data_IF_575903733921
#
_entry.id   IF_575903733921
#
_cell.length_a   1.000
_cell.length_b   1.000
_cell.length_c   1.000
_cell.angle_alpha   90.00
_cell.angle_beta   90.00
_cell.angle_gamma   90.00
#
_symmetry.space_group_name_H-M   'P 1'
#
loop_
_entity.id
_entity.type
_entity.pdbx_description
1 polymer ?
#
# COMPACT_ATOMS: atom_id res chain seq x y z
N UNK A 1 31.74 -7.74 -3.73
CA UNK A 1 31.62 -8.06 -5.04
C UNK A 1 30.83 -7.05 -5.90
N UNK A 2 31.93 -6.73 -6.92
CA UNK A 2 31.50 -5.25 -8.10
C UNK A 2 29.92 -5.86 -9.11
N UNK A 3 28.87 -5.14 -8.63
CA UNK A 3 28.05 -4.88 -9.26
C UNK A 3 27.29 -4.05 -10.20
N UNK A 4 26.51 -3.95 -11.31
CA UNK A 4 25.44 -2.88 -11.77
C UNK A 4 23.99 -3.14 -11.27
N UNK A 5 23.64 -1.95 -10.90
CA UNK A 5 22.50 -1.68 -10.95
C UNK A 5 21.39 -0.82 -11.29
N UNK A 6 19.91 -0.48 -11.70
CA UNK A 6 19.49 0.65 -11.75
C UNK A 6 19.21 1.21 -10.50
N UNK A 7 18.85 2.66 -10.18
CA UNK A 7 18.09 3.54 -8.47
C UNK A 7 16.49 3.12 -9.13
N UNK A 8 15.90 2.53 -8.17
CA UNK A 8 14.41 1.91 -8.23
C UNK A 8 14.19 3.26 -7.25
N UNK A 9 14.26 3.77 -6.05
CA UNK A 9 14.08 4.41 -5.30
C UNK A 9 14.86 5.89 -4.28
N UNK A 10 14.64 6.37 -4.17
CA UNK A 10 15.56 8.19 -3.82
C UNK A 10 14.85 8.41 -2.65
N UNK A 11 15.10 8.55 -1.15
CA UNK A 11 14.45 9.72 -0.21
C UNK A 11 15.18 10.61 0.90
N UNK A 12 15.28 11.84 0.46
CA UNK A 12 15.70 12.12 1.89
C UNK A 12 15.01 13.62 2.31
N UNK A 13 15.12 12.93 3.28
CA UNK A 13 13.94 14.03 4.43
C UNK A 13 14.74 15.42 4.66
N UNK A 14 14.23 16.32 5.41
CA UNK A 14 14.63 17.63 5.83
C UNK A 14 16.11 17.13 6.86
N UNK A 15 16.89 17.17 6.70
CA UNK A 15 18.06 17.48 7.83
C UNK A 15 18.30 15.87 8.38
N UNK A 16 18.00 15.04 7.15
CA UNK A 16 18.66 13.48 7.33
C UNK A 16 19.21 13.31 6.27
N UNK A 17 19.90 12.21 6.74
CA UNK A 17 20.94 11.61 5.17
C UNK A 17 19.99 10.66 4.38
N UNK A 18 20.45 11.17 2.61
CA UNK A 18 19.74 10.57 2.16
C UNK A 18 20.31 8.69 2.38
N UNK A 19 18.96 8.27 1.58
CA UNK A 19 18.76 6.71 1.17
C UNK A 19 18.30 6.77 -0.12
N UNK A 20 18.53 5.15 -0.89
CA UNK A 20 18.18 4.53 -1.98
C UNK A 20 17.61 3.26 -2.20
N UNK A 21 17.43 2.60 -2.83
CA UNK A 21 17.19 1.16 -3.46
C UNK A 21 18.19 1.04 -4.87
N UNK A 22 18.83 0.34 -5.38
CA UNK A 22 19.03 0.16 -5.97
C UNK A 22 18.74 -1.60 -6.99
N UNK A 23 18.02 -1.88 -7.99
CA UNK A 23 17.61 -2.99 -8.70
C UNK A 23 18.93 -3.48 -9.40
N UNK A 24 19.31 -4.46 -8.53
CA UNK A 24 20.79 -5.41 -9.50
C UNK A 24 20.47 -5.82 -10.83
N UNK A 25 21.22 -5.61 -12.10
CA UNK A 25 21.23 -5.67 -12.95
C UNK A 25 21.49 -7.27 -13.25
N UNK A 26 22.49 -8.17 -12.13
CA UNK A 26 22.78 -9.61 -12.40
C UNK A 26 22.12 -10.50 -11.00
N UNK A 27 21.29 -11.46 -10.94
CA UNK A 27 20.78 -12.29 -9.75
C UNK A 27 22.16 -12.21 -8.46
N UNK A 28 21.72 -11.86 -7.47
CA UNK A 28 22.54 -11.87 -6.23
C UNK A 28 22.17 -13.57 -5.99
N UNK A 29 22.87 -14.80 -5.80
CA UNK A 29 22.68 -15.81 -4.75
C UNK A 29 21.62 -15.85 -3.73
N UNK A 30 21.04 -16.46 -3.73
CA UNK A 30 19.61 -16.84 -2.42
C UNK A 30 19.19 -15.34 -2.01
N UNK A 31 19.10 -14.03 -2.90
CA UNK A 31 18.62 -13.00 -2.30
C UNK A 31 17.84 -12.51 -3.86
N UNK A 32 16.94 -11.71 -3.39
CA UNK A 32 15.89 -11.62 -4.51
C UNK A 32 15.38 -10.09 -3.95
N UNK A 33 15.83 -9.16 -3.18
CA UNK A 33 15.63 -8.10 -2.71
C UNK A 33 16.42 -7.01 -3.50
N UNK A 34 15.71 -5.77 -3.46
CA UNK A 34 16.69 -4.87 -3.96
C UNK A 34 18.00 -4.14 -2.29
N UNK A 35 19.39 -3.58 -3.33
CA UNK A 35 19.99 -3.61 -2.55
C UNK A 35 19.94 -1.93 -1.70
N UNK A 36 19.72 -1.67 -0.85
CA UNK A 36 19.90 -0.49 0.21
C UNK A 36 21.58 0.26 -0.16
N UNK A 37 21.11 1.91 -0.44
CA UNK A 37 22.41 2.48 0.02
C UNK A 37 21.96 3.37 0.53
N UNK A 38 23.05 3.90 1.25
CA UNK A 38 22.95 5.62 1.53
C UNK A 38 23.91 6.80 0.80
N UNK A 39 23.66 7.98 1.37
CA UNK A 39 24.06 9.12 0.65
C UNK A 39 25.61 8.92 0.96
N UNK A 40 26.31 9.29 2.32
CA UNK A 40 27.49 8.50 2.60
C UNK A 40 28.55 7.49 1.83
N UNK A 41 28.06 6.90 1.15
CA UNK A 41 28.41 5.20 0.17
C UNK A 41 28.39 5.90 -1.73
N UNK A 42 28.19 7.32 -2.01
CA UNK A 42 28.49 7.61 -2.93
C UNK A 42 29.68 8.64 -3.09
N UNK A 43 30.33 7.78 -4.40
CA UNK A 43 32.09 8.45 -4.51
C UNK A 43 31.88 9.82 -5.47
N UNK A 44 31.36 9.80 -6.37
CA UNK A 44 31.84 10.57 -7.71
C UNK A 44 30.36 11.33 -7.44
N UNK A 45 29.28 11.39 -6.98
CA UNK A 45 28.14 12.36 -7.17
C UNK A 45 27.60 12.23 -6.05
N UNK A 46 26.90 13.67 -5.84
CA UNK A 46 25.84 13.81 -4.89
C UNK A 46 24.37 13.09 -5.15
N UNK A 47 23.64 12.96 -3.62
CA UNK A 47 22.27 12.41 -3.55
C UNK A 47 21.19 12.96 -4.49
N UNK A 48 21.61 14.62 -4.76
CA UNK A 48 20.60 15.18 -5.54
C UNK A 48 20.63 15.05 -7.07
N UNK A 49 21.99 14.48 -7.54
CA UNK A 49 21.85 14.04 -8.71
C UNK A 49 21.43 12.68 -9.25
N UNK A 50 21.23 11.95 -8.57
CA UNK A 50 20.69 10.79 -8.41
C UNK A 50 19.11 10.82 -9.04
N UNK A 51 18.65 9.78 -10.19
CA UNK A 51 17.01 9.58 -10.47
C UNK A 51 17.17 8.71 -10.55
N UNK A 52 15.77 7.75 -10.65
CA UNK A 52 15.19 6.56 -10.81
C UNK A 52 15.53 6.28 -12.49
N UNK A 53 16.04 5.46 -12.44
CA UNK A 53 16.30 4.14 -13.78
C UNK A 53 18.44 4.52 -13.98
N UNK A 54 18.48 5.26 -13.09
CA UNK A 54 19.96 5.24 -13.36
C UNK A 54 21.09 4.45 -13.12
N UNK A 55 22.01 4.03 -13.89
CA UNK A 55 22.87 2.96 -13.48
C UNK A 55 23.96 3.35 -12.75
N UNK A 56 24.15 2.61 -11.73
CA UNK A 56 25.30 2.86 -11.04
C UNK A 56 26.19 1.67 -10.78
N UNK A 57 27.44 1.79 -10.54
CA UNK A 57 28.49 0.55 -10.29
C UNK A 57 28.19 0.38 -8.48
N UNK A 58 28.61 -0.42 -8.17
CA UNK A 58 29.04 -0.82 -6.54
C UNK A 58 29.40 -1.77 -6.19
N UNK A 59 30.12 -1.85 -4.87
CA UNK A 59 30.52 -3.14 -4.32
C UNK A 59 28.84 -3.42 -3.17
N UNK A 60 28.36 -5.03 -3.23
CA UNK A 60 27.91 -5.40 -2.13
C UNK A 60 28.61 -5.76 -1.15
N UNK A 61 27.97 -5.60 0.22
CA UNK A 61 28.44 -5.80 1.65
C UNK A 61 27.17 -6.39 2.25
N UNK A 62 27.85 -7.63 2.93
CA UNK A 62 26.35 -7.66 3.77
C UNK A 62 26.75 -7.31 5.47
N UNK A 63 25.35 -6.93 5.89
CA UNK A 63 25.07 -6.28 7.12
C UNK A 63 24.79 -6.45 7.88
N UNK A 64 24.76 -6.73 9.39
CA UNK A 64 23.55 -7.62 10.37
C UNK A 64 22.15 -6.46 10.49
N UNK A 65 21.26 -6.47 10.53
CA UNK A 65 20.09 -5.77 10.78
C UNK A 65 19.43 -6.66 11.57
N UNK A 66 19.21 -5.94 12.76
CA UNK A 66 18.62 -6.29 14.00
C UNK A 66 17.13 -7.13 13.55
N UNK A 67 16.28 -6.53 12.39
CA UNK A 67 15.18 -7.26 12.41
C UNK A 67 15.18 -7.99 11.38
N UNK A 68 15.31 -8.23 10.68
CA UNK A 68 15.70 -9.28 9.75
C UNK A 68 17.00 -9.97 8.93
N UNK A 69 18.03 -10.05 10.03
CA UNK A 69 19.42 -10.74 9.71
C UNK A 69 20.73 -10.19 8.86
N UNK A 70 20.35 -10.64 8.28
CA UNK A 70 21.60 -10.53 7.18
C UNK A 70 21.40 -9.80 5.82
N UNK A 71 21.25 -8.41 5.27
CA UNK A 71 20.85 -7.67 4.49
C UNK A 71 22.31 -7.46 3.18
N UNK A 72 22.02 -7.59 2.13
CA UNK A 72 23.08 -7.29 0.94
C UNK A 72 22.71 -5.24 1.20
N UNK A 73 23.94 -4.20 1.56
CA UNK A 73 24.26 -3.10 1.02
C UNK A 73 25.03 -2.56 -0.04
N UNK A 74 24.88 -1.88 -0.99
CA UNK A 74 25.86 -1.18 -1.84
C UNK A 74 26.66 -0.26 -0.96
N UNK A 75 28.03 0.01 -1.38
CA UNK A 75 29.13 0.98 -1.09
C UNK A 75 29.91 0.94 -2.10
N UNK A 76 30.63 2.01 -1.97
CA UNK A 76 31.79 2.51 -2.89
C UNK A 76 31.10 3.01 -4.45
N UNK A 77 29.77 3.67 -4.66
CA UNK A 77 28.93 3.81 -5.41
C UNK A 77 29.32 4.63 -6.47
N UNK A 78 29.41 4.56 -7.62
CA UNK A 78 30.22 4.86 -9.41
C UNK A 78 29.03 4.83 -10.20
N UNK A 79 28.86 6.04 -10.80
CA UNK A 79 27.99 6.52 -11.91
C UNK A 79 28.65 5.59 -12.89
N UNK A 80 27.91 4.19 -13.45
CA UNK A 80 28.31 3.39 -14.51
C UNK A 80 28.39 4.28 -15.75
N UNK A 81 29.96 3.94 -16.06
CA UNK A 81 30.45 4.48 -17.32
C UNK A 81 29.86 4.07 -18.42
N UNK A 82 29.00 5.65 -18.85
CA UNK A 82 28.56 4.82 -20.39
C UNK A 82 29.38 4.19 -21.39
N UNK A 83 29.74 3.15 -22.43
CA UNK A 83 30.55 2.61 -23.34
C UNK A 83 31.10 3.67 -24.00
N UNK A 84 32.34 4.34 -23.45
CA UNK A 84 32.68 5.09 -24.23
C UNK A 84 33.91 4.15 -25.56
N UNK A 85 33.68 3.41 -26.33
CA UNK A 85 34.53 3.13 -27.47
C UNK A 85 34.56 4.57 -28.69
N UNK A 86 35.25 5.48 -29.12
CA UNK A 86 35.17 6.34 -29.70
C UNK A 86 35.24 6.08 -31.54
N UNK A 87 35.81 6.74 -32.05
CA UNK A 87 35.11 7.12 -33.35
C UNK A 87 35.38 6.59 -34.89
N UNK A 88 34.89 6.17 -35.71
CA UNK A 88 35.60 6.20 -37.26
C UNK A 88 34.26 6.70 -38.29
N UNK A 89 34.89 7.94 -39.03
CA UNK A 89 34.82 8.28 -39.89
C UNK A 89 33.88 7.67 -41.05
N UNK A 90 32.65 8.32 -41.54
CA UNK A 90 31.88 8.29 -43.00
C UNK A 90 32.36 7.08 -44.27
N UNK A 91 31.46 6.39 -44.33
CA UNK A 91 31.36 5.89 -46.30
C UNK A 91 30.09 5.18 -46.50
N UNK A 92 29.07 6.22 -47.65
CA UNK A 92 28.07 5.64 -48.03
C UNK A 92 28.16 4.45 -48.73
N UNK A 93 27.47 3.52 -48.70
CA UNK A 93 27.08 3.06 -49.84
C UNK A 93 25.41 2.21 -50.08
N UNK A 94 24.33 2.34 -50.69
CA UNK A 94 23.34 1.95 -50.64
C UNK A 94 22.58 0.81 -50.04
N UNK A 95 21.40 1.38 -49.71
CA UNK A 95 20.10 0.38 -50.45
C UNK A 95 20.40 -0.91 -50.60
N UNK A 96 19.90 -2.20 -49.33
CA UNK A 96 18.86 -3.27 -50.01
C UNK A 96 17.45 -3.42 -49.39
N UNK A 97 16.29 -2.62 -50.17
CA UNK A 97 15.13 -2.75 -49.85
C UNK A 97 14.91 -4.46 -49.24
N UNK A 98 14.44 -4.62 -47.91
CA UNK A 98 13.60 -5.64 -47.59
C UNK A 98 12.27 -5.56 -47.28
N UNK A 99 11.44 -5.22 -47.90
CA UNK A 99 9.69 -5.36 -47.71
C UNK A 99 9.38 -7.02 -47.06
N UNK A 100 9.42 -6.85 -45.89
CA UNK A 100 8.54 -7.75 -45.39
C UNK A 100 7.53 -7.23 -44.41
N UNK A 101 6.18 -7.13 -44.90
CA UNK A 101 5.29 -6.62 -44.56
C UNK A 101 4.65 -8.07 -43.23
N UNK A 102 4.98 -7.68 -42.05
CA UNK A 102 3.67 -8.56 -41.66
C UNK A 102 3.79 -7.95 -39.76
N UNK A 103 2.03 -8.11 -39.42
CA UNK A 103 1.75 -6.78 -38.45
C UNK A 103 1.92 -7.15 -36.65
N UNK A 104 1.69 -5.77 -36.46
CA UNK A 104 1.63 -6.04 -34.61
C UNK A 104 1.94 -4.73 -33.84
N UNK A 105 1.26 -3.91 -34.03
CA UNK A 105 1.20 -2.84 -33.02
C UNK A 105 1.92 -3.63 -31.41
N UNK A 106 2.47 -3.13 -31.11
CA UNK A 106 3.25 -3.20 -29.82
C UNK A 106 1.69 -2.78 -28.80
N UNK A 107 1.12 -3.21 -28.48
CA UNK A 107 0.62 -3.08 -27.28
C UNK A 107 0.77 -3.46 -25.85
N UNK A 108 2.10 -3.17 -25.57
CA UNK A 108 2.65 -3.15 -24.28
C UNK A 108 1.31 -2.38 -23.29
N UNK A 109 1.13 -3.46 -22.27
CA UNK A 109 0.62 -2.61 -21.73
C UNK A 109 0.83 -1.03 -20.58
N UNK A 110 0.44 -0.48 -20.90
CA UNK A 110 0.61 0.88 -20.59
C UNK A 110 0.59 0.64 -18.59
N UNK A 111 1.00 1.38 -17.90
CA UNK A 111 0.68 1.71 -16.48
C UNK A 111 -0.26 2.21 -16.51
N UNK A 112 -0.67 3.52 -17.48
CA UNK A 112 -2.05 4.01 -17.19
C UNK A 112 -3.56 3.15 -17.75
N UNK A 113 -3.12 1.69 -18.67
CA UNK A 113 -4.17 1.09 -18.91
C UNK A 113 -4.20 0.14 -17.92
N UNK A 114 -3.30 -0.42 -17.14
CA UNK A 114 -3.29 -1.17 -15.44
C UNK A 114 -3.86 -0.16 -14.38
N UNK A 115 -3.77 1.15 -14.04
CA UNK A 115 -4.51 1.82 -13.31
C UNK A 115 -5.65 2.04 -13.98
N UNK A 116 -6.17 1.89 -14.93
CA UNK A 116 -7.94 1.74 -15.50
C UNK A 116 -8.70 1.18 -15.01
N UNK A 117 -7.64 -0.34 -15.33
CA UNK A 117 -8.50 -1.42 -14.47
C UNK A 117 -8.59 -2.14 -13.65
N UNK A 118 -7.85 -1.42 -12.87
CA UNK A 118 -7.87 -1.10 -11.30
C UNK A 118 -9.07 -0.15 -10.75
N UNK A 119 -9.22 0.90 -11.61
CA UNK A 119 -10.49 1.60 -11.56
C UNK A 119 -11.84 1.24 -11.71
N UNK A 120 -12.16 0.34 -12.86
CA UNK A 120 -12.38 -0.60 -13.35
C UNK A 120 -13.21 -1.43 -12.52
N UNK A 121 -12.10 -2.52 -11.28
CA UNK A 121 -12.27 -3.46 -10.55
C UNK A 121 -12.68 -3.14 -9.97
N UNK A 122 -12.37 -1.72 -8.89
CA UNK A 122 -12.74 -1.17 -8.16
C UNK A 122 -14.06 -0.53 -7.89
N UNK A 123 -14.74 -0.15 -9.19
CA UNK A 123 -15.90 0.26 -9.48
C UNK A 123 -17.19 -0.80 -9.33
N UNK A 124 -16.70 -2.27 -9.35
CA UNK A 124 -17.50 -2.99 -9.46
C UNK A 124 -18.23 -3.32 -7.50
N UNK A 125 -17.38 -3.13 -6.72
CA UNK A 125 -17.83 -3.14 -5.40
C UNK A 125 -19.10 -2.27 -5.30
N UNK A 126 -19.05 -1.27 -5.89
CA UNK A 126 -20.56 -0.42 -5.98
C UNK A 126 -21.38 -0.80 -6.41
N UNK A 127 -21.70 -2.29 -7.16
CA UNK A 127 -22.27 -2.82 -7.83
C UNK A 127 -22.79 -4.17 -7.30
N UNK A 128 -22.26 -4.81 -6.18
CA UNK A 128 -22.45 -6.01 -5.47
C UNK A 128 -23.90 -5.80 -4.81
N UNK A 129 -24.96 -6.82 -5.13
CA UNK A 129 -26.09 -7.15 -4.62
C UNK A 129 -26.38 -7.96 -3.18
N UNK A 130 -25.15 -8.59 -3.24
CA UNK A 130 -24.65 -9.77 -1.41
C UNK A 130 -24.63 -8.77 -0.86
N UNK A 131 -24.72 -9.12 0.90
CA UNK A 131 -24.39 -8.38 1.82
C UNK A 131 -23.19 -8.98 2.02
N UNK A 132 -23.07 -10.54 1.94
CA UNK A 132 -21.76 -11.19 2.35
C UNK A 132 -21.04 -11.02 1.49
N UNK A 133 -20.88 -10.58 0.27
CA UNK A 133 -20.19 -10.12 -1.01
C UNK A 133 -19.71 -8.89 -0.73
N UNK A 134 -20.55 -8.49 -0.37
CA UNK A 134 -19.92 -6.68 -0.34
C UNK A 134 -18.95 -6.51 1.29
N UNK A 135 -19.67 -7.17 2.10
CA UNK A 135 -18.19 -7.68 3.50
C UNK A 135 -17.12 -7.83 2.56
N UNK A 136 -16.97 -9.24 2.24
CA UNK A 136 -16.04 -9.16 1.50
C UNK A 136 -14.94 -8.72 0.86
N UNK A 137 -15.73 -7.79 -0.18
CA UNK A 137 -15.24 -6.98 -1.05
C UNK A 137 -14.69 -5.50 -0.39
N UNK A 138 -15.56 -5.29 1.06
CA UNK A 138 -15.01 -4.55 1.89
C UNK A 138 -13.56 -4.52 2.31
N UNK A 139 -13.37 -5.52 2.96
CA UNK A 139 -12.85 -6.10 3.78
C UNK A 139 -11.34 -6.66 2.58
N UNK A 140 -11.48 -6.52 1.43
CA UNK A 140 -10.64 -6.86 0.53
C UNK A 140 -10.01 -5.22 0.30
N UNK A 141 -10.77 -4.55 -0.07
CA UNK A 141 -10.51 -3.15 -0.02
C UNK A 141 -9.44 -2.28 0.85
N UNK A 142 -10.12 -2.83 1.94
CA UNK A 142 -9.44 -1.87 3.56
C UNK A 142 -8.24 -2.52 3.15
N UNK A 143 -7.84 -3.71 2.87
CA UNK A 143 -6.04 -4.46 2.88
C UNK A 143 -5.66 -3.87 1.59
N UNK A 144 -6.23 -3.95 0.57
CA UNK A 144 -5.32 -2.84 -0.43
C UNK A 144 -5.06 -1.85 -0.51
N UNK A 145 -6.09 -1.11 0.49
CA UNK A 145 -5.75 0.29 0.75
C UNK A 145 -4.22 0.51 1.32
N UNK A 146 -3.87 -1.07 1.98
CA UNK A 146 -2.59 -0.72 2.72
C UNK A 146 -2.31 -1.18 4.37
N UNK A 147 -3.83 -1.32 4.73
CA UNK A 147 -4.44 -0.91 6.44
C UNK A 147 -3.58 -2.62 6.68
N UNK A 148 -2.51 -3.21 7.24
CA UNK A 148 -2.23 -4.48 7.35
C UNK A 148 -2.64 -4.94 8.44
N UNK A 149 -3.10 -4.26 9.51
CA UNK A 149 -3.83 -4.84 10.63
C UNK A 149 -5.29 -4.66 10.80
N UNK A 150 -6.06 -5.13 9.48
CA UNK A 150 -7.37 -5.42 9.46
C UNK A 150 -7.55 -6.61 9.86
N UNK A 151 -8.94 -7.07 10.22
CA UNK A 151 -9.26 -8.57 10.86
C UNK A 151 -11.30 -8.44 10.49
N UNK A 152 -11.61 -9.11 10.27
CA UNK A 152 -12.68 -9.89 9.76
C UNK A 152 -13.15 -10.54 10.40
N UNK A 153 -14.31 -10.41 11.82
CA UNK A 153 -15.27 -11.71 12.51
C UNK A 153 -15.60 -12.66 12.09
N UNK A 154 -15.84 -14.06 12.37
CA UNK A 154 -16.25 -15.09 11.90
C UNK A 154 -17.79 -14.94 11.97
N UNK A 155 -18.15 -15.46 10.36
CA UNK A 155 -19.72 -15.23 10.19
C UNK A 155 -20.44 -16.36 11.14
N UNK A 156 -19.91 -17.51 11.55
CA UNK A 156 -20.67 -18.29 12.62
C UNK A 156 -21.03 -18.16 13.45
N UNK A 157 -20.20 -16.61 14.13
CA UNK A 157 -20.51 -15.67 15.38
C UNK A 157 -20.90 -14.35 15.43
N UNK A 158 -21.42 -14.11 14.03
CA UNK A 158 -22.22 -12.56 13.93
C UNK A 158 -22.88 -11.80 14.62
N UNK A 159 -23.62 -12.79 15.58
CA UNK A 159 -24.82 -12.07 16.30
C UNK A 159 -24.69 -11.33 17.18
N UNK A 160 -24.80 -9.64 16.53
CA UNK A 160 -24.65 -9.09 17.42
C UNK A 160 -22.77 -8.18 17.12
N UNK A 161 -22.08 -8.86 16.34
CA UNK A 161 -20.66 -8.59 15.98
C UNK A 161 -20.77 -7.75 15.00
N UNK A 162 -19.87 -6.69 14.69
CA UNK A 162 -19.36 -5.90 13.65
C UNK A 162 -18.72 -6.68 12.56
N UNK A 163 -18.43 -6.50 11.34
CA UNK A 163 -18.00 -7.45 10.48
C UNK A 163 -16.25 -7.42 10.65
N UNK A 164 -15.66 -5.90 10.93
CA UNK A 164 -14.26 -6.22 10.92
C UNK A 164 -14.02 -4.98 12.43
N UNK A 165 -12.63 -4.85 12.16
CA UNK A 165 -11.87 -4.13 12.93
C UNK A 165 -10.35 -3.66 12.44
N UNK A 166 -10.40 -2.75 12.63
CA UNK A 166 -8.44 -2.26 11.89
C UNK A 166 -8.19 -1.55 13.18
N UNK A 167 -6.38 -1.21 12.94
CA UNK A 167 -5.76 0.20 13.29
C UNK A 167 -4.99 0.12 12.31
N UNK A 168 -4.75 1.49 12.29
CA UNK A 168 -3.77 2.30 11.28
C UNK A 168 -3.68 3.18 12.05
N UNK A 169 -1.75 3.15 12.37
CA UNK A 169 -1.25 3.95 13.55
C UNK A 169 -1.70 4.56 14.59
N UNK A 170 -2.34 5.69 14.41
CA UNK A 170 -3.34 6.17 15.88
C UNK A 170 -4.98 5.90 15.85
N UNK A 171 -5.41 5.42 14.51
CA UNK A 171 -6.52 5.06 14.17
C UNK A 171 -7.16 3.84 14.74
N UNK A 172 -8.27 3.35 15.62
CA UNK A 172 -8.84 2.39 15.31
C UNK A 172 -10.47 2.59 15.51
N UNK A 173 -10.76 1.36 14.68
CA UNK A 173 -11.72 1.36 13.58
C UNK A 173 -12.77 0.01 13.99
N UNK A 174 -14.10 0.37 14.39
CA UNK A 174 -14.97 -1.09 14.16
C UNK A 174 -15.43 -0.27 13.14
N UNK A 175 -15.92 -1.58 11.79
CA UNK A 175 -16.63 -1.41 10.67
C UNK A 175 -17.61 -2.16 10.60
N UNK A 176 -18.88 -1.93 9.87
CA UNK A 176 -19.74 -2.49 9.62
C UNK A 176 -20.83 -2.74 8.26
N UNK A 177 -20.75 -2.95 7.41
CA UNK A 177 -21.53 -2.72 6.16
C UNK A 177 -22.65 -3.67 6.00
N UNK A 178 -23.06 -2.01 5.05
CA UNK A 178 -24.74 -2.31 4.71
C UNK A 178 -25.11 -1.61 3.47
N UNK A 179 -26.07 -2.18 2.65
CA UNK A 179 -26.59 -1.84 1.34
C UNK A 179 -27.79 -1.66 1.55
N UNK A 180 -28.61 -1.23 3.13
CA UNK A 180 -29.80 -1.11 2.94
C UNK A 180 -29.66 1.05 3.58
N UNK A 181 -29.85 1.84 2.80
CA UNK A 181 -30.13 3.22 3.00
C UNK A 181 -30.52 3.81 4.55
N UNK A 182 -31.56 3.16 5.00
CA UNK A 182 -32.25 3.35 6.26
C UNK A 182 -31.82 2.75 6.84
N UNK A 183 -30.44 2.36 6.93
CA UNK A 183 -29.87 1.77 8.12
C UNK A 183 -29.45 2.71 9.59
N UNK A 184 -29.46 3.85 9.48
CA UNK A 184 -29.49 4.70 11.02
C UNK A 184 -30.33 4.23 12.16
N UNK A 185 -32.05 3.73 12.01
CA UNK A 185 -32.71 3.13 12.44
C UNK A 185 -32.57 1.72 12.78
N UNK A 186 -32.40 0.85 11.99
CA UNK A 186 -32.46 -0.71 11.75
C UNK A 186 -30.95 -1.31 12.77
N UNK A 187 -29.71 -0.21 12.83
CA UNK A 187 -28.27 -0.80 13.28
C UNK A 187 -28.58 -0.13 15.14
N UNK A 188 -29.56 0.97 15.14
CA UNK A 188 -29.14 2.04 16.22
C UNK A 188 -28.18 1.12 17.40
N UNK A 189 -28.83 -0.07 17.86
CA UNK A 189 -28.58 -0.54 18.92
C UNK A 189 -27.46 -1.54 18.79
N UNK A 190 -27.22 -1.93 17.46
CA UNK A 190 -25.70 -2.05 17.15
C UNK A 190 -24.42 -1.38 17.04
N UNK A 191 -25.15 -0.21 16.77
CA UNK A 191 -23.64 1.44 16.87
C UNK A 191 -23.34 1.21 18.19
N UNK A 192 -24.93 1.29 18.95
CA UNK A 192 -24.28 1.69 20.43
C UNK A 192 -23.57 0.64 21.23
N UNK A 193 -23.78 -0.38 20.51
CA UNK A 193 -23.22 -1.69 21.18
C UNK A 193 -21.55 -1.67 20.86
N UNK A 194 -21.09 -0.99 19.41
CA UNK A 194 -19.93 -0.93 19.14
C UNK A 194 -19.41 -0.08 19.97
N UNK A 195 -19.51 1.05 19.83
CA UNK A 195 -19.42 2.49 20.93
C UNK A 195 -18.96 1.70 21.85
N UNK A 196 -19.98 1.18 22.76
CA UNK A 196 -19.95 0.58 24.37
C UNK A 196 -18.67 -0.60 24.53
N UNK A 197 -18.05 -1.26 22.97
CA UNK A 197 -17.08 -2.20 23.06
C UNK A 197 -15.91 -1.25 23.20
N UNK A 198 -15.87 -0.04 22.38
CA UNK A 198 -14.63 0.56 22.45
C UNK A 198 -14.53 1.81 23.36
N UNK A 199 -15.64 2.04 23.83
CA UNK A 199 -15.32 2.96 25.33
C UNK A 199 -14.71 2.32 26.61
N UNK A 200 -15.35 1.14 26.69
CA UNK A 200 -14.70 0.16 27.62
C UNK A 200 -13.79 -0.37 28.20
N UNK A 201 -13.01 -0.47 26.83
CA UNK A 201 -12.06 -1.29 26.85
C UNK A 201 -10.24 -0.84 26.59
N UNK A 202 -9.41 -1.15 27.18
CA UNK A 202 -8.08 -0.92 26.64
C UNK A 202 -7.38 -1.67 25.51
N UNK A 203 -8.48 -2.81 25.54
CA UNK A 203 -7.81 -3.97 24.59
C UNK A 203 -8.94 -4.63 23.83
N UNK A 204 -8.77 -5.08 22.51
CA UNK A 204 -10.15 -6.08 22.04
C UNK A 204 -9.02 -7.12 21.74
N UNK A 205 -9.89 -7.94 21.85
CA UNK A 205 -9.15 -9.94 21.53
C UNK A 205 -10.31 -10.03 20.12
N UNK A 206 -9.33 -10.18 18.96
CA UNK A 206 -9.87 -11.10 17.64
C UNK A 206 -9.28 -12.60 17.85
N UNK A 207 -10.23 -13.40 17.09
CA UNK A 207 -10.05 -14.54 16.86
C UNK A 207 -9.12 -14.22 15.38
N UNK A 208 -8.25 -15.30 15.15
CA UNK A 208 -7.68 -15.20 13.96
C UNK A 208 -7.24 -16.56 13.40
N UNK A 209 -7.28 -17.26 12.70
CA UNK A 209 -7.21 -18.13 11.47
C UNK A 209 -5.38 -18.43 11.61
N UNK A 210 -4.92 -19.31 11.90
CA UNK A 210 -2.73 -19.34 11.69
C UNK A 210 -2.88 -19.89 10.42
N UNK A 211 -1.95 -20.25 10.00
CA UNK A 211 -1.81 -20.88 8.73
C UNK A 211 -1.44 -22.13 8.69
N UNK A 212 -1.71 -23.40 9.80
CA UNK A 212 -2.16 -24.69 10.25
C UNK A 212 -3.06 -24.59 10.08
N UNK A 213 -4.81 -23.88 9.69
CA UNK A 213 -5.83 -24.06 9.98
C UNK A 213 -6.14 -23.96 11.64
N UNK A 214 -5.41 -24.10 12.73
CA UNK A 214 -5.60 -23.79 13.84
C UNK A 214 -6.27 -22.21 14.20
N UNK A 215 -7.39 -22.28 15.40
CA UNK A 215 -7.50 -21.22 16.06
C UNK A 215 -6.68 -20.25 16.65
N UNK A 216 -6.53 -19.00 16.48
CA UNK A 216 -5.68 -18.40 17.66
C UNK A 216 -6.43 -17.38 18.10
N UNK A 217 -6.17 -16.61 19.03
CA UNK A 217 -6.34 -15.02 19.41
C UNK A 217 -5.21 -14.18 19.47
N UNK A 218 -5.59 -12.99 19.36
CA UNK A 218 -4.53 -11.90 19.20
C UNK A 218 -5.18 -10.21 19.94
N UNK A 219 -4.59 -9.69 21.12
CA UNK A 219 -4.88 -9.10 21.66
C UNK A 219 -4.70 -7.81 21.25
N UNK A 220 -5.25 -6.73 20.60
CA UNK A 220 -5.28 -5.51 20.14
C UNK A 220 -4.83 -4.65 20.95
N UNK A 221 -3.98 -3.52 21.48
CA UNK A 221 -4.23 -2.30 22.35
C UNK A 221 -4.75 -1.34 21.19
N UNK A 222 -6.32 -0.63 22.09
CA UNK A 222 -6.82 0.43 21.24
C UNK A 222 -6.62 1.69 22.49
N UNK A 223 -6.26 1.83 23.57
CA UNK A 223 -5.71 2.67 24.77
C UNK A 223 -5.15 3.64 24.06
N UNK A 224 -5.45 5.20 23.73
CA UNK A 224 -4.72 5.87 23.60
C UNK A 224 -5.22 6.45 22.15
N UNK A 225 -5.60 5.28 21.26
CA UNK A 225 -5.95 5.64 20.00
C UNK A 225 -7.51 6.37 19.58
N UNK A 226 -7.36 7.29 18.56
CA UNK A 226 -8.68 7.52 18.11
C UNK A 226 -9.52 6.61 17.87
N UNK A 227 -10.67 6.23 18.15
CA UNK A 227 -11.82 5.32 18.15
C UNK A 227 -12.54 6.08 17.29
N UNK A 228 -13.38 5.26 16.40
CA UNK A 228 -14.13 5.57 15.68
C UNK A 228 -14.96 4.06 15.10
N UNK A 229 -16.24 4.59 14.86
CA UNK A 229 -17.04 3.20 14.39
C UNK A 229 -17.58 4.10 13.15
N UNK A 230 -17.26 2.91 12.42
CA UNK A 230 -17.99 2.84 10.79
C UNK A 230 -18.79 1.83 9.90
N UNK A 231 -19.96 2.75 9.46
CA UNK A 231 -20.94 2.06 8.93
C UNK A 231 -20.92 2.75 7.17
N UNK A 232 -20.08 1.03 6.96
CA UNK A 232 -19.74 1.46 5.30
C UNK A 232 -20.78 0.65 4.55
N UNK A 233 -21.35 2.21 3.27
CA UNK A 233 -22.72 2.17 3.01
C UNK A 233 -22.11 2.54 1.44
N UNK A 234 -23.14 2.73 0.39
CA UNK A 234 -23.32 3.20 -0.98
C UNK A 234 -23.56 4.47 -0.80
N UNK A 235 -24.44 5.16 0.70
CA UNK A 235 -24.64 6.40 0.43
C UNK A 235 -23.60 7.40 0.37
N UNK A 236 -23.44 8.22 1.69
CA UNK A 236 -22.45 9.79 1.52
C UNK A 236 -21.29 9.44 2.52
N UNK A 237 -20.11 9.63 2.55
CA UNK A 237 -19.56 9.72 3.91
C UNK A 237 -20.09 10.86 4.64
N UNK A 238 -20.11 10.92 6.19
CA UNK A 238 -20.63 11.70 6.99
C UNK A 238 -20.07 11.27 8.70
N UNK A 239 -19.93 12.05 9.45
CA UNK A 239 -19.93 12.31 10.50
C UNK A 239 -21.25 11.95 10.93
N UNK A 240 -21.87 11.01 11.55
CA UNK A 240 -23.07 10.81 12.22
C UNK A 240 -23.57 11.37 13.52
N UNK A 241 -22.60 10.73 14.82
CA UNK A 241 -22.51 11.22 16.15
C UNK A 241 -20.88 11.51 16.87
N UNK A 242 -20.53 12.15 17.55
CA UNK A 242 -19.72 11.75 18.90
C UNK A 242 -20.03 11.11 20.08
N UNK A 243 -19.70 10.34 20.39
CA UNK A 243 -19.64 9.63 21.77
C UNK A 243 -18.61 9.51 22.78
N UNK A 244 -18.58 10.46 23.06
CA UNK A 244 -17.47 11.06 24.53
C UNK A 244 -15.76 10.39 23.70
N UNK A 245 -16.01 11.21 22.47
CA UNK A 245 -15.09 11.16 21.58
C UNK A 245 -14.40 10.01 20.96
N UNK A 246 -15.16 8.98 20.61
CA UNK A 246 -15.94 7.99 19.68
C UNK A 246 -16.63 8.52 18.34
N UNK A 247 -16.39 9.06 17.37
CA UNK A 247 -16.93 9.09 16.64
C UNK A 247 -17.51 8.38 15.80
N UNK A 248 -19.16 8.68 14.95
CA UNK A 248 -19.31 7.40 14.46
C UNK A 248 -19.72 7.22 13.13
N UNK A 249 -19.46 7.21 12.47
CA UNK A 249 -19.33 7.64 10.91
C UNK A 249 -20.40 7.08 9.86
N UNK A 250 -21.01 7.47 8.98
CA UNK A 250 -21.29 6.57 7.52
C UNK A 250 -19.72 7.27 6.64
N UNK A 251 -19.72 5.75 5.62
CA UNK A 251 -18.47 5.76 5.13
C UNK A 251 -18.79 5.26 3.91
N UNK A 252 -19.12 6.34 2.68
CA UNK A 252 -19.66 5.77 1.61
C UNK A 252 -18.26 4.87 0.72
N UNK A 253 -18.67 3.12 -0.06
CA UNK A 253 -17.77 2.77 -0.27
C UNK A 253 -16.83 3.43 -1.28
N UNK A 254 -17.38 4.09 -2.10
CA UNK A 254 -17.06 5.10 -3.17
C UNK A 254 -15.62 6.21 -2.56
N UNK A 255 -15.77 6.60 -1.61
CA UNK A 255 -14.80 7.43 -0.77
C UNK A 255 -13.58 6.12 -0.55
N UNK A 256 -13.81 5.29 -0.18
CA UNK A 256 -12.62 4.38 0.23
C UNK A 256 -11.95 4.02 -1.36
N UNK A 257 -12.88 4.11 -2.35
CA UNK A 257 -11.88 3.38 -3.65
C UNK A 257 -11.08 4.77 -4.14
N UNK A 258 -11.44 5.81 -3.83
CA UNK A 258 -10.96 7.27 -4.67
C UNK A 258 -9.72 7.25 -3.47
N UNK A 259 -9.81 7.26 -2.62
CA UNK A 259 -8.54 6.68 -1.22
C UNK A 259 -7.85 5.86 -2.30
N UNK A 260 -8.10 4.39 -2.62
CA UNK A 260 -7.61 3.91 -3.00
C UNK A 260 -6.60 4.16 -4.05
N UNK A 261 -7.16 4.67 -4.98
CA UNK A 261 -7.06 5.07 -6.82
C UNK A 261 -6.16 6.23 -6.58
N UNK A 262 -6.07 7.44 -5.24
CA UNK A 262 -5.21 8.32 -5.00
C UNK A 262 -3.73 7.86 -4.78
N UNK A 263 -4.06 6.76 -3.42
CA UNK A 263 -2.77 6.03 -3.37
C UNK A 263 -2.24 5.61 -4.61
N UNK A 264 -2.75 4.80 -5.59
CA UNK A 264 -2.08 4.43 -6.80
C UNK A 264 -1.16 5.34 -7.92
N UNK A 265 -2.15 6.25 -7.41
CA UNK A 265 -1.69 7.72 -8.35
C UNK A 265 -0.18 8.48 -8.35
N UNK A 266 -0.29 8.65 -6.83
CA UNK A 266 0.65 9.44 -5.89
C UNK A 266 1.58 8.72 -5.50
N UNK A 267 3.17 9.11 -6.08
CA UNK A 267 3.94 8.25 -5.42
C UNK A 267 4.43 8.47 -4.19
N UNK A 268 4.15 9.62 -3.76
CA UNK A 268 4.81 10.30 -1.99
C UNK A 268 3.51 9.86 -0.85
N UNK A 269 2.48 8.84 -1.53
CA UNK A 269 1.24 8.67 -0.81
C UNK A 269 1.75 7.51 0.81
N UNK A 270 2.24 7.53 1.66
CA UNK A 270 2.61 7.47 2.15
C UNK A 270 1.28 6.49 3.55
N UNK A 271 2.25 5.83 4.88
CA UNK A 271 0.79 5.49 5.47
C UNK A 271 0.39 6.72 6.59
N UNK A 272 0.69 7.63 6.63
CA UNK A 272 0.61 8.32 7.27
C UNK A 272 -0.46 9.85 6.94
N UNK A 273 -0.37 9.80 5.64
CA UNK A 273 -1.34 10.32 4.53
C UNK A 273 -2.26 9.80 4.41
N UNK A 274 -2.25 8.57 4.52
CA UNK A 274 -3.69 7.05 4.62
C UNK A 274 -4.23 7.37 6.03
N UNK A 275 -3.47 7.07 7.15
CA UNK A 275 -3.84 7.53 8.47
C UNK A 275 -4.74 8.73 8.24
N UNK A 276 -4.29 9.88 8.00
CA UNK A 276 -4.63 11.38 8.40
C UNK A 276 -6.10 11.64 7.04
N UNK A 277 -6.30 10.64 6.11
CA UNK A 277 -7.61 10.84 5.43
C UNK A 277 -8.42 10.04 5.55
N UNK A 278 -8.10 8.67 6.08
CA UNK A 278 -9.24 7.89 6.94
C UNK A 278 -9.84 9.02 8.54
N UNK A 279 -8.64 9.32 8.90
CA UNK A 279 -9.52 9.75 9.91
C UNK A 279 -10.29 10.70 9.90
N UNK A 280 -9.92 11.56 8.90
CA UNK A 280 -10.79 13.05 8.44
C UNK A 280 -12.05 12.63 7.48
N UNK A 281 -12.16 11.05 6.98
CA UNK A 281 -13.55 11.19 6.13
C UNK A 281 -14.52 11.52 7.05
N UNK A 282 -15.32 12.28 6.82
CA UNK A 282 -16.50 12.49 6.79
C UNK A 282 -16.71 13.92 8.03
N UNK A 283 -15.28 14.31 8.33
CA UNK A 283 -15.22 15.42 9.05
C UNK A 283 -15.63 16.81 8.47
#
# INVERSE_FOLDING_TARGET
>A
MEQIGTVKYLRKGEGRKGFGYITPMSPIPNYDKDIVFFEDDLEDMTFESLKNGMKLEFFLEQRENKKSGLEWIARQIHTAKADVSSPVSASVIKKSSFVSASPTGSNSPSFKLLLEKFSDAFALVEQIKGSDEFEDAVFALLRLLGIHAVYQYPREAQAGRADGFFILNNLAVMYDCTLRDSFEEYKKDQIENYVNKLSNKSQLTIETRRSDGGRGSKELQIQGKSRQVWIITRGFTREMRDYDGIKVKEVAIKDLVEIAMKRCKQLSYDADNLSTELFMLGA
#
